data_IF_230888898215
#
_entry.id   IF_230888898215
#
_cell.length_a   1.000
_cell.length_b   1.000
_cell.length_c   1.000
_cell.angle_alpha   90.00
_cell.angle_beta   90.00
_cell.angle_gamma   90.00
#
_symmetry.space_group_name_H-M   'P 1'
#
loop_
_entity.id
_entity.type
_entity.pdbx_description
1 polymer ?
#
# COMPACT_ATOMS: atom_id res chain seq x y z
N UNK A 1 -1.46 -21.59 9.56
CA UNK A 1 -0.62 -21.10 10.28
C UNK A 1 -0.32 -19.89 10.18
N UNK A 2 -0.10 -18.58 10.97
CA UNK A 2 0.08 -17.22 11.05
C UNK A 2 1.60 -17.43 11.14
N UNK A 3 2.84 -16.81 10.52
CA UNK A 3 3.84 -17.55 11.49
C UNK A 3 3.85 -16.27 12.52
N UNK A 4 4.66 -16.94 13.22
CA UNK A 4 4.68 -16.28 14.87
C UNK A 4 5.69 -14.95 14.33
N UNK A 5 5.02 -13.97 14.83
CA UNK A 5 6.13 -12.59 15.00
C UNK A 5 7.42 -13.21 15.19
N UNK A 6 7.63 -14.14 16.66
CA UNK A 6 9.03 -13.79 17.36
C UNK A 6 9.68 -15.20 16.63
N UNK A 7 9.25 -15.78 16.22
CA UNK A 7 10.04 -16.69 14.81
C UNK A 7 10.47 -16.36 13.72
N UNK A 8 10.10 -15.19 13.11
CA UNK A 8 10.32 -14.39 12.19
C UNK A 8 11.35 -13.19 12.13
N UNK A 9 11.32 -13.11 13.32
CA UNK A 9 12.38 -11.90 14.05
C UNK A 9 13.39 -12.98 14.53
N UNK A 10 13.45 -14.61 14.30
CA UNK A 10 14.72 -14.84 14.81
C UNK A 10 15.65 -15.16 13.63
N UNK A 11 14.13 -15.61 12.48
CA UNK A 11 14.98 -15.85 11.44
C UNK A 11 15.70 -15.09 10.97
N UNK A 12 15.10 -13.86 11.04
CA UNK A 12 15.61 -12.44 10.41
C UNK A 12 17.13 -12.08 11.07
N UNK A 13 16.93 -12.16 12.28
CA UNK A 13 18.52 -11.87 12.72
C UNK A 13 19.81 -13.86 12.26
N UNK A 14 19.63 -14.70 12.37
CA UNK A 14 20.14 -16.04 12.32
C UNK A 14 20.35 -14.95 10.20
N UNK A 15 19.92 -14.87 9.78
CA UNK A 15 19.80 -14.41 8.30
C UNK A 15 20.90 -13.54 8.10
N UNK A 16 20.27 -12.34 9.15
CA UNK A 16 21.64 -11.20 9.04
C UNK A 16 23.19 -11.68 9.46
N UNK A 17 22.82 -12.78 10.05
CA UNK A 17 24.34 -13.31 10.57
C UNK A 17 25.28 -14.60 9.57
N UNK A 18 24.12 -14.35 8.70
CA UNK A 18 24.82 -15.30 7.21
C UNK A 18 24.24 -16.81 6.88
N UNK A 19 23.24 -16.86 8.20
CA UNK A 19 22.47 -17.93 7.61
C UNK A 19 21.88 -18.75 6.44
N UNK A 20 22.01 -19.30 5.90
CA UNK A 20 21.15 -20.02 4.61
C UNK A 20 20.22 -20.12 4.56
N UNK A 21 20.13 -20.98 5.57
CA UNK A 21 18.80 -21.73 6.02
C UNK A 21 17.90 -20.99 6.48
N UNK A 22 18.25 -20.79 7.45
CA UNK A 22 17.20 -19.32 7.99
C UNK A 22 16.70 -18.39 7.02
N UNK A 23 17.58 -17.85 6.13
CA UNK A 23 17.33 -16.93 5.02
C UNK A 23 15.92 -17.45 4.21
N UNK A 24 16.13 -18.64 3.81
CA UNK A 24 15.36 -19.48 2.63
C UNK A 24 14.05 -19.64 3.78
N UNK A 25 14.18 -19.92 4.93
CA UNK A 25 12.97 -20.09 5.96
C UNK A 25 12.06 -18.75 5.68
N UNK A 26 12.70 -17.82 6.40
CA UNK A 26 12.53 -16.79 6.25
C UNK A 26 11.64 -16.12 5.07
N UNK A 27 12.26 -16.03 3.97
CA UNK A 27 11.74 -15.75 2.59
C UNK A 27 10.37 -16.66 2.13
N UNK A 28 10.23 -17.86 2.80
CA UNK A 28 9.35 -18.63 2.27
C UNK A 28 8.05 -18.52 3.65
N UNK A 29 8.03 -17.92 4.56
CA UNK A 29 7.31 -17.68 5.14
C UNK A 29 6.60 -16.18 5.05
N UNK A 30 7.74 -15.23 4.64
CA UNK A 30 6.93 -14.07 4.11
C UNK A 30 6.91 -13.58 2.64
N UNK A 31 7.17 -14.76 1.83
CA UNK A 31 5.95 -15.09 0.68
C UNK A 31 5.15 -15.39 1.06
N UNK A 32 4.17 -16.48 1.95
CA UNK A 32 3.08 -16.75 2.51
C UNK A 32 2.30 -15.46 2.86
N UNK A 33 2.92 -15.00 3.72
CA UNK A 33 2.40 -13.43 4.18
C UNK A 33 2.16 -12.44 3.87
N UNK A 34 2.98 -12.56 2.74
CA UNK A 34 2.47 -11.50 1.25
C UNK A 34 1.50 -11.82 0.38
N UNK A 35 1.56 -12.71 0.29
CA UNK A 35 0.58 -13.46 -0.90
C UNK A 35 -0.68 -13.29 -0.11
N UNK A 36 -1.05 -13.46 1.71
CA UNK A 36 -2.10 -13.54 2.16
C UNK A 36 -2.25 -11.86 2.21
N UNK A 37 -1.45 -10.66 1.95
CA UNK A 37 -1.80 -9.39 2.51
C UNK A 37 -2.17 -8.88 0.89
N UNK A 38 -1.34 -9.35 0.10
CA UNK A 38 -2.21 -8.73 -1.72
C UNK A 38 -3.32 -9.16 -1.94
N UNK A 39 -3.80 -10.40 -1.83
CA UNK A 39 -4.36 -11.19 -2.38
C UNK A 39 -5.88 -10.37 -2.51
N UNK A 40 -6.32 -9.56 -1.23
CA UNK A 40 -7.19 -8.40 -1.28
C UNK A 40 -7.49 -7.22 -1.86
N UNK A 41 -5.99 -6.93 -2.32
CA UNK A 41 -5.85 -5.66 -2.36
C UNK A 41 -5.36 -5.53 -4.05
N UNK A 42 -5.25 -6.56 -4.99
CA UNK A 42 -4.69 -6.10 -5.94
C UNK A 42 -5.31 -7.41 -6.75
N UNK A 43 -5.69 -7.33 -8.61
CA UNK A 43 -5.63 -7.97 -9.05
C UNK A 43 -4.55 -9.16 -9.31
N UNK A 44 -5.45 -10.67 -9.37
CA UNK A 44 -4.72 -11.70 -9.54
C UNK A 44 -3.45 -12.14 -10.40
N UNK A 45 -3.44 -11.13 -11.25
CA UNK A 45 -2.08 -11.28 -12.53
C UNK A 45 -0.87 -10.49 -12.06
N UNK A 46 -1.51 -9.47 -11.10
CA UNK A 46 0.25 -8.95 -10.48
C UNK A 46 0.53 -9.38 -9.16
N UNK A 47 -0.22 -10.75 -8.54
CA UNK A 47 0.11 -11.43 -6.96
C UNK A 47 1.41 -11.52 -7.01
N UNK A 48 1.76 -12.34 -8.19
CA UNK A 48 3.13 -13.08 -7.98
C UNK A 48 4.29 -12.24 -8.37
N UNK A 49 4.29 -11.02 -8.82
CA UNK A 49 5.24 -9.59 -9.03
C UNK A 49 5.43 -8.72 -8.33
N UNK A 50 4.06 -8.30 -7.75
CA UNK A 50 4.53 -7.94 -6.54
C UNK A 50 5.03 -8.59 -5.62
N UNK A 51 4.48 -9.77 -5.06
CA UNK A 51 5.31 -10.30 -3.83
C UNK A 51 6.75 -10.30 -4.49
N UNK A 52 7.44 -10.57 -5.39
CA UNK A 52 8.68 -10.88 -5.85
C UNK A 52 9.48 -9.61 -5.82
N UNK A 53 9.11 -8.20 -6.01
CA UNK A 53 9.69 -7.56 -5.99
C UNK A 53 9.55 -7.07 -4.63
N UNK A 54 8.68 -7.32 -3.38
CA UNK A 54 8.87 -7.13 -2.51
C UNK A 54 9.49 -8.00 -1.50
N UNK A 55 9.91 -9.42 -1.98
CA UNK A 55 11.31 -9.91 -1.68
C UNK A 55 12.57 -9.15 -1.73
N UNK A 56 12.42 -9.05 -3.16
CA UNK A 56 13.83 -8.16 -3.65
C UNK A 56 14.03 -6.61 -3.10
N UNK A 57 13.05 -6.30 -2.05
CA UNK A 57 13.35 -4.79 -1.50
C UNK A 57 13.35 -5.29 0.00
N UNK A 58 13.26 -6.28 0.43
CA UNK A 58 13.46 -6.96 1.59
C UNK A 58 14.88 -7.70 1.86
N UNK A 59 15.42 -8.28 0.66
CA UNK A 59 16.86 -8.48 0.68
C UNK A 59 17.77 -7.49 0.48
N UNK A 60 17.79 -6.13 -0.43
CA UNK A 60 18.45 -5.12 -0.08
C UNK A 60 18.24 -4.31 1.23
N UNK A 61 17.11 -4.77 2.20
CA UNK A 61 16.79 -3.84 3.13
C UNK A 61 17.56 -5.31 4.62
N UNK A 62 17.53 -6.13 4.31
CA UNK A 62 18.23 -7.20 5.02
C UNK A 62 19.00 -6.53 6.33
N UNK A 63 20.17 -5.75 5.88
CA UNK A 63 21.11 -5.26 7.46
C UNK A 63 20.61 -4.19 7.59
N UNK A 64 19.42 -3.58 7.40
CA UNK A 64 18.63 -2.99 7.86
C UNK A 64 17.95 -2.87 9.12
N UNK A 65 17.23 -4.03 9.16
CA UNK A 65 16.56 -4.43 10.25
C UNK A 65 17.25 -4.27 11.51
N UNK A 66 16.82 -3.67 12.54
CA UNK A 66 17.24 -4.05 13.70
C UNK A 66 16.24 -5.13 15.01
N UNK A 67 16.81 -6.35 15.32
CA UNK A 67 16.44 -6.79 15.92
C UNK A 67 15.21 -6.61 17.34
N UNK A 68 15.22 -5.02 18.15
CA UNK A 68 14.97 -4.63 19.01
C UNK A 68 13.54 -4.47 18.67
N UNK A 69 12.83 -4.25 17.19
CA UNK A 69 11.89 -3.71 16.60
C UNK A 69 11.03 -5.13 16.28
N UNK A 70 9.91 -4.89 16.40
CA UNK A 70 8.80 -5.91 15.88
C UNK A 70 9.06 -5.89 13.91
N UNK A 71 9.04 -7.04 13.48
CA UNK A 71 9.71 -7.61 12.19
C UNK A 71 8.23 -7.47 11.33
N UNK A 72 7.16 -8.50 12.00
CA UNK A 72 5.95 -7.91 10.81
C UNK A 72 5.44 -6.52 10.30
N UNK A 73 5.53 -5.39 11.62
CA UNK A 73 5.29 -4.30 11.11
C UNK A 73 6.37 -3.78 10.20
N UNK A 74 7.87 -4.06 10.30
CA UNK A 74 8.83 -3.82 9.27
C UNK A 74 8.51 -4.29 7.62
N UNK A 75 8.28 -5.34 7.92
CA UNK A 75 7.74 -5.85 6.64
C UNK A 75 7.03 -5.45 6.10
N UNK A 76 5.42 -5.17 6.79
CA UNK A 76 4.55 -4.56 5.95
C UNK A 76 4.61 -3.50 5.54
N UNK A 77 5.57 -2.50 6.40
CA UNK A 77 5.97 -1.49 5.58
C UNK A 77 6.36 -1.41 4.35
N UNK A 78 7.52 -2.31 4.38
CA UNK A 78 8.06 -2.66 2.78
C UNK A 78 6.83 -3.00 2.09
N UNK A 79 6.38 -4.02 2.14
CA UNK A 79 5.05 -4.22 1.60
C UNK A 79 4.04 -3.08 1.06
N UNK A 80 3.69 -2.25 1.68
CA UNK A 80 2.80 -0.99 1.57
C UNK A 80 3.43 -0.13 0.52
N UNK A 81 4.82 0.31 0.73
CA UNK A 81 5.62 0.87 -0.48
C UNK A 81 5.94 0.12 -1.71
N UNK A 82 5.67 -0.78 -1.57
CA UNK A 82 5.65 -1.81 -3.22
C UNK A 82 4.51 -1.74 -3.82
N UNK A 83 3.21 -1.74 -2.81
CA UNK A 83 2.15 -2.03 -3.61
C UNK A 83 1.70 -0.75 -3.92
N UNK A 84 2.17 0.29 -3.15
CA UNK A 84 1.80 1.56 -3.55
C UNK A 84 2.62 2.16 -4.67
N UNK A 85 3.39 1.84 -4.66
CA UNK A 85 4.59 1.73 -6.28
C UNK A 85 3.80 1.28 -7.43
N UNK A 86 3.53 0.24 -7.16
CA UNK A 86 2.58 -0.69 -8.70
C UNK A 86 1.45 0.23 -8.48
N UNK A 87 0.49 0.53 -7.68
CA UNK A 87 -0.71 1.20 -7.92
C UNK A 87 -0.06 2.46 -9.04
N UNK A 88 0.45 3.46 -8.34
CA UNK A 88 1.45 4.52 -9.38
C UNK A 88 1.70 4.16 -10.74
N UNK A 89 1.96 2.89 -10.97
CA UNK A 89 2.27 2.37 -12.17
C UNK A 89 1.40 1.90 -13.61
N UNK A 90 0.19 1.01 -12.53
CA UNK A 90 -0.88 0.89 -12.81
C UNK A 90 -2.03 2.11 -13.63
N UNK A 91 -2.07 3.12 -12.70
CA UNK A 91 -2.93 3.89 -12.46
C UNK A 91 -2.04 5.22 -14.21
N UNK A 92 -1.05 5.16 -13.65
CA UNK A 92 -0.52 5.82 -15.02
C UNK A 92 -0.49 5.46 -16.55
N UNK A 93 0.08 3.74 -16.37
CA UNK A 93 -0.61 2.90 -17.52
C UNK A 93 -2.07 3.09 -17.99
N UNK A 94 -2.93 3.21 -17.36
CA UNK A 94 -4.53 3.28 -17.33
C UNK A 94 -4.43 5.01 -18.02
N UNK A 95 -4.05 5.80 -17.20
CA UNK A 95 -4.03 7.13 -18.04
C UNK A 95 -3.81 7.46 -19.44
N UNK A 96 -2.39 6.17 -19.70
CA UNK A 96 -2.42 6.02 -21.02
C UNK A 96 -2.86 5.28 -21.85
N UNK A 97 -3.44 4.06 -22.04
CA UNK A 97 -4.78 3.14 -22.17
C UNK A 97 -5.87 3.38 -22.32
N UNK A 98 -6.16 4.92 -21.55
CA UNK A 98 -7.55 5.59 -21.82
C UNK A 98 -8.43 6.29 -23.06
N UNK A 99 -6.74 5.76 -23.68
CA UNK A 99 -7.32 6.30 -25.10
C UNK A 99 -7.62 5.47 -25.89
N UNK A 100 -7.26 4.43 -25.74
CA UNK A 100 -7.42 3.15 -26.41
C UNK A 100 -8.36 1.64 -26.08
N UNK A 101 -8.62 1.52 -25.26
CA UNK A 101 -9.22 0.64 -24.37
C UNK A 101 -10.20 0.14 -23.40
N UNK A 102 -11.23 1.32 -23.65
CA UNK A 102 -12.86 1.37 -22.96
C UNK A 102 -14.38 0.50 -23.55
N UNK A 103 -13.31 -0.98 -23.31
CA UNK A 103 -14.52 -2.18 -23.15
C UNK A 103 -14.07 -3.63 -22.73
N UNK A 104 -15.04 -3.23 -22.02
CA UNK A 104 -16.07 -4.26 -20.89
C UNK A 104 -16.46 -3.93 -19.49
N UNK A 105 -15.86 -2.77 -19.39
CA UNK A 105 -16.94 -2.21 -18.16
C UNK A 105 -17.61 -1.62 -18.33
N UNK A 106 -19.45 -1.44 -18.46
CA UNK A 106 -20.02 -0.58 -18.89
C UNK A 106 -19.72 1.07 -18.60
N UNK A 107 -19.38 1.12 -19.53
CA UNK A 107 -18.95 3.00 -19.43
C UNK A 107 -19.82 3.79 -18.70
N UNK A 108 -21.06 3.47 -18.60
CA UNK A 108 -22.25 4.55 -17.67
C UNK A 108 -22.03 3.96 -16.46
N UNK A 109 -21.45 2.93 -15.39
CA UNK A 109 -20.86 2.28 -14.36
C UNK A 109 -19.62 2.81 -13.78
N UNK A 110 -18.80 3.15 -14.55
CA UNK A 110 -17.17 3.43 -14.03
C UNK A 110 -17.61 5.30 -14.30
N UNK A 111 -18.27 5.54 -15.32
CA UNK A 111 -18.37 7.03 -15.22
C UNK A 111 -19.13 7.96 -13.94
N UNK A 112 -20.33 6.86 -13.61
CA UNK A 112 -21.23 7.43 -12.38
C UNK A 112 -20.77 7.49 -11.22
N UNK A 113 -19.76 6.00 -11.04
CA UNK A 113 -18.52 5.84 -10.03
C UNK A 113 -17.77 7.18 -9.89
N UNK A 114 -17.06 7.46 -10.68
CA UNK A 114 -16.32 8.59 -10.64
C UNK A 114 -16.70 9.73 -10.57
N UNK A 115 -17.89 10.01 -11.12
CA UNK A 115 -18.62 11.19 -10.77
C UNK A 115 -19.06 11.44 -9.43
N UNK A 116 -19.96 10.05 -8.62
CA UNK A 116 -20.19 9.97 -7.32
C UNK A 116 -18.64 10.49 -6.26
N UNK A 117 -17.58 10.11 -7.12
CA UNK A 117 -16.42 9.94 -6.13
C UNK A 117 -15.84 11.51 -6.24
N UNK A 118 -15.91 12.31 -7.33
CA UNK A 118 -15.98 13.77 -7.28
C UNK A 118 -16.74 14.54 -6.60
N UNK A 119 -17.84 14.45 -6.42
CA UNK A 119 -18.80 14.94 -5.56
C UNK A 119 -18.99 14.44 -4.42
N UNK A 120 -18.13 13.28 -4.02
CA UNK A 120 -17.84 13.28 -2.11
C UNK A 120 -16.87 13.93 -1.85
N UNK A 121 -15.81 13.55 -2.56
CA UNK A 121 -14.35 14.79 -2.14
C UNK A 121 -15.00 16.19 -2.34
N UNK A 122 -15.50 16.89 -3.05
CA UNK A 122 -15.93 18.56 -3.38
C UNK A 122 -16.76 18.55 -1.58
N UNK A 123 -17.16 17.35 -0.91
CA UNK A 123 -17.61 17.92 0.23
C UNK A 123 -17.02 17.83 1.37
N UNK A 124 -15.11 17.28 1.43
CA UNK A 124 -14.43 17.51 1.94
C UNK A 124 -13.88 18.81 2.39
N UNK A 125 -13.51 19.11 3.80
CA UNK A 125 -12.48 20.46 3.73
C UNK A 125 -11.27 19.66 2.66
N UNK A 126 -10.70 21.03 2.31
CA UNK A 126 -9.53 20.94 1.14
C UNK A 126 -8.26 20.49 2.00
N UNK A 127 -8.02 20.56 3.08
CA UNK A 127 -6.72 20.06 3.87
C UNK A 127 -7.28 18.32 3.87
N UNK A 128 -8.15 17.75 4.16
CA UNK A 128 -8.38 16.45 4.12
C UNK A 128 -8.70 15.99 2.88
N UNK A 129 -9.67 16.49 1.79
CA UNK A 129 -9.22 16.46 0.52
C UNK A 129 -8.31 15.86 -0.14
N UNK A 130 -7.16 16.90 -0.20
CA UNK A 130 -5.67 17.41 -0.54
C UNK A 130 -4.45 16.03 -0.18
N UNK A 131 -4.77 15.55 1.77
CA UNK A 131 -4.47 14.40 2.18
C UNK A 131 -4.59 13.29 2.08
N UNK A 132 -5.82 13.16 1.68
CA UNK A 132 -6.52 11.59 0.85
C UNK A 132 -6.14 11.54 -0.74
N UNK A 133 -6.24 12.36 -1.46
CA UNK A 133 -5.71 12.77 -2.44
C UNK A 133 -3.93 12.19 -3.01
N UNK A 134 -3.04 12.81 -2.06
CA UNK A 134 -2.03 12.63 -2.14
C UNK A 134 -1.49 11.19 -1.50
N UNK A 135 -2.06 11.07 -0.60
CA UNK A 135 -1.26 9.58 0.22
C UNK A 135 -2.35 8.34 -0.60
N UNK A 136 -3.79 8.33 -0.75
CA UNK A 136 -4.62 7.11 -1.41
C UNK A 136 -4.87 7.27 -2.95
N UNK A 137 -4.41 8.25 -3.11
CA UNK A 137 -4.48 8.57 -4.99
C UNK A 137 -3.19 8.60 -5.71
N UNK A 138 -2.53 9.39 -5.21
CA UNK A 138 -1.21 9.79 -5.76
C UNK A 138 0.14 8.90 -5.04
N UNK A 139 -0.47 8.19 -3.89
CA UNK A 139 0.34 6.76 -3.31
C UNK A 139 1.75 7.56 -2.71
N UNK A 140 1.72 8.75 -2.22
CA UNK A 140 2.64 9.72 -1.59
C UNK A 140 3.00 9.02 -0.10
N UNK A 141 4.22 8.93 0.87
CA UNK A 141 4.23 8.61 1.46
C UNK A 141 3.40 9.49 2.93
N UNK A 142 3.46 9.32 3.87
CA UNK A 142 3.00 10.55 4.63
C UNK A 142 3.88 11.30 4.93
N UNK A 143 5.21 11.46 5.06
CA UNK A 143 6.04 11.91 5.17
C UNK A 143 6.56 12.52 3.51
N UNK A 144 6.60 12.32 2.62
CA UNK A 144 6.23 13.07 1.36
C UNK A 144 4.92 14.39 0.99
N UNK A 145 3.71 13.34 1.78
CA UNK A 145 2.65 14.27 1.55
C UNK A 145 2.63 15.45 2.30
N UNK A 146 3.10 14.91 3.84
CA UNK A 146 3.44 16.11 4.83
C UNK A 146 4.61 17.32 4.15
N UNK A 147 5.72 16.72 3.21
CA UNK A 147 6.61 17.82 2.53
C UNK A 147 5.86 18.67 1.60
N UNK A 148 4.90 18.06 0.82
CA UNK A 148 4.33 18.55 -0.54
C UNK A 148 3.11 19.45 0.09
N UNK A 149 2.54 19.62 1.22
CA UNK A 149 1.59 20.23 1.71
C UNK A 149 2.11 21.00 2.94
N UNK A 150 3.08 21.41 2.99
CA UNK A 150 3.97 22.15 4.40
C UNK A 150 2.99 21.85 5.57
N UNK A 151 2.83 20.46 6.08
CA UNK A 151 2.07 19.99 6.61
C UNK A 151 2.84 19.04 7.93
N UNK A 152 2.52 18.48 9.40
CA UNK A 152 3.04 17.64 9.80
C UNK A 152 2.80 16.71 9.77
N UNK A 153 3.36 15.46 9.64
CA UNK A 153 2.93 13.96 9.35
C UNK A 153 1.69 13.77 9.99
N UNK A 154 1.81 13.87 11.22
CA UNK A 154 0.56 13.99 12.18
C UNK A 154 -0.75 14.77 11.70
N UNK A 155 -0.93 15.52 11.47
CA UNK A 155 -1.60 16.13 10.83
C UNK A 155 -2.40 16.33 9.39
N UNK A 156 -1.09 15.23 8.90
CA UNK A 156 -1.75 14.22 7.36
C UNK A 156 -2.21 13.11 7.85
N UNK A 157 -2.15 12.00 8.72
CA UNK A 157 -2.45 11.03 9.37
C UNK A 157 -4.35 12.16 10.12
N UNK A 158 -4.64 12.93 10.82
CA UNK A 158 -5.32 12.80 10.97
C UNK A 158 -6.35 13.08 10.25
N UNK A 159 -5.71 14.35 8.65
CA UNK A 159 -6.68 14.69 7.76
C UNK A 159 -7.38 13.71 6.94
N UNK A 160 -6.21 12.50 6.97
CA UNK A 160 -6.88 11.21 6.18
C UNK A 160 -7.91 10.71 7.18
N UNK A 161 -7.64 10.17 8.30
CA UNK A 161 -8.81 9.67 9.24
C UNK A 161 -9.82 10.04 9.51
N UNK A 162 -10.34 11.74 9.27
CA UNK A 162 -11.70 12.34 9.42
C UNK A 162 -12.10 12.65 8.20
N UNK A 163 -11.54 12.95 7.12
CA UNK A 163 -12.20 12.70 5.39
C UNK A 163 -12.46 11.09 5.63
N UNK A 164 -12.02 10.14 5.66
CA UNK A 164 -12.16 8.87 5.10
C UNK A 164 -13.64 8.04 6.42
N UNK A 165 -13.50 8.86 7.62
CA UNK A 165 -14.52 8.57 8.14
C UNK A 165 -15.73 9.77 7.67
N UNK A 166 -15.71 10.95 7.34
CA UNK A 166 -16.49 11.48 6.68
C UNK A 166 -17.04 10.58 5.11
N UNK A 167 -16.30 10.00 4.56
CA UNK A 167 -16.71 9.78 2.90
C UNK A 167 -17.49 8.41 3.68
N UNK A 168 -17.37 7.77 4.17
CA UNK A 168 -17.98 6.84 5.12
C UNK A 168 -19.31 6.56 5.26
N UNK A 169 -19.34 7.90 6.42
CA UNK A 169 -20.95 8.44 6.64
C UNK A 169 -21.74 8.79 6.08
N UNK A 170 -21.02 9.50 4.34
CA UNK A 170 -21.96 9.91 3.23
C UNK A 170 -22.40 8.74 2.29
N UNK A 171 -21.42 7.32 2.35
CA UNK A 171 -21.88 6.34 1.58
C UNK A 171 -23.26 4.91 2.71
N UNK A 172 -22.87 5.11 3.63
CA UNK A 172 -24.02 4.50 4.74
C UNK A 172 -25.14 5.39 4.35
N UNK A 173 -25.18 6.66 4.22
CA UNK A 173 -26.53 7.70 3.70
C UNK A 173 -27.32 7.42 3.12
N UNK A 174 -26.51 7.35 1.28
CA UNK A 174 -27.05 6.96 0.00
C UNK A 174 -27.53 5.49 0.45
#
# INVERSE_FOLDING_TARGET
>A
MRPDEASLARLMAMAQNGDRQAYGALLTECQRWLRSYYSRRIAPNHLDDLVQDTLMALHRKLASYDPSRAFLPWLAAIARYRWVDHLRQVYRADETELDDHLADESEESVVAARISLERLFAQLPDNQAQAIELVKIEGLSIAEAARACGQSESLIKVNIHRGLKKLSAMIEKA
#
